data_IF_674566483101
#
_entry.id   IF_674566483101
#
_cell.length_a   1.000
_cell.length_b   1.000
_cell.length_c   1.000
_cell.angle_alpha   90.00
_cell.angle_beta   90.00
_cell.angle_gamma   90.00
#
_symmetry.space_group_name_H-M   'P 1'
#
loop_
_entity.id
_entity.type
_entity.pdbx_description
1 polymer ?
#
# COMPACT_ATOMS: atom_id res chain seq x y z
N UNK A 1 -52.03 -6.27 4.18
CA UNK A 1 -50.90 -6.45 3.00
C UNK A 1 -49.47 -7.09 3.91
N UNK A 2 -49.48 -8.14 4.39
CA UNK A 2 -48.13 -8.46 5.15
C UNK A 2 -46.87 -8.09 4.62
N UNK A 3 -45.65 -7.59 5.44
CA UNK A 3 -44.79 -6.92 5.44
C UNK A 3 -43.43 -8.17 4.78
N UNK A 4 -44.04 -9.17 4.92
CA UNK A 4 -43.03 -10.57 4.01
C UNK A 4 -43.28 -10.13 2.13
N UNK A 5 -44.79 -9.89 1.79
CA UNK A 5 -44.80 -9.69 0.69
C UNK A 5 -44.67 -8.59 0.50
N UNK A 6 -43.86 -7.60 0.49
CA UNK A 6 -43.47 -6.06 0.18
C UNK A 6 -41.97 -6.62 -0.28
N UNK A 7 -41.17 -7.14 0.98
CA UNK A 7 -39.98 -7.75 1.23
C UNK A 7 -39.43 -8.74 0.06
N UNK A 8 -40.49 -9.39 -0.11
CA UNK A 8 -40.24 -10.68 -1.72
C UNK A 8 -40.14 -9.81 -2.40
N UNK A 9 -41.06 -8.95 -2.66
CA UNK A 9 -41.31 -8.38 -4.22
C UNK A 9 -39.34 -7.21 -4.34
N UNK A 10 -39.09 -6.45 -3.66
CA UNK A 10 -38.68 -5.88 -3.16
C UNK A 10 -37.24 -6.60 -3.57
N UNK A 11 -37.05 -8.29 -2.94
CA UNK A 11 -35.96 -8.79 -3.15
C UNK A 11 -35.82 -9.51 -4.82
N UNK A 12 -36.83 -9.87 -5.41
CA UNK A 12 -37.17 -10.34 -6.79
C UNK A 12 -36.69 -9.68 -7.20
N UNK A 13 -37.24 -7.64 -7.59
CA UNK A 13 -36.36 -7.02 -7.81
C UNK A 13 -34.78 -6.65 -8.19
N UNK A 14 -34.47 -6.67 -6.75
CA UNK A 14 -32.96 -6.55 -6.72
C UNK A 14 -31.97 -7.78 -7.21
N UNK A 15 -32.64 -8.80 -7.69
CA UNK A 15 -32.01 -10.02 -7.84
C UNK A 15 -32.45 -9.71 -9.27
N UNK A 16 -33.41 -9.49 -9.93
CA UNK A 16 -33.08 -9.38 -11.43
C UNK A 16 -32.51 -8.01 -11.94
N UNK A 17 -32.66 -7.30 -11.09
CA UNK A 17 -31.30 -6.06 -11.58
C UNK A 17 -30.02 -6.38 -11.00
N UNK A 18 -29.42 -7.02 -10.23
CA UNK A 18 -27.66 -7.73 -10.52
C UNK A 18 -27.52 -8.85 -10.99
N UNK A 19 -28.66 -9.78 -12.04
CA UNK A 19 -28.57 -10.76 -12.58
C UNK A 19 -28.23 -9.97 -13.98
N UNK A 20 -29.10 -8.65 -14.29
CA UNK A 20 -29.09 -7.96 -15.81
C UNK A 20 -27.18 -6.99 -15.30
N UNK A 21 -26.72 -6.74 -14.38
CA UNK A 21 -25.50 -6.08 -14.50
C UNK A 21 -24.25 -6.43 -14.70
N UNK A 22 -23.17 -5.41 -15.28
CA UNK A 22 -21.47 -6.25 -15.41
C UNK A 22 -21.05 -6.92 -14.74
N UNK A 23 -21.62 -6.72 -13.17
CA UNK A 23 -21.35 -7.54 -11.86
C UNK A 23 -22.06 -9.27 -12.09
N UNK A 24 -23.64 -8.67 -12.30
CA UNK A 24 -23.47 -10.49 -12.64
C UNK A 24 -23.63 -11.29 -13.93
N UNK A 25 -23.12 -10.28 -14.67
CA UNK A 25 -22.75 -11.19 -16.34
C UNK A 25 -21.36 -11.69 -15.71
N UNK A 26 -20.46 -11.07 -15.15
CA UNK A 26 -19.17 -11.74 -14.71
C UNK A 26 -19.29 -12.88 -13.19
N UNK A 27 -20.06 -13.04 -12.80
CA UNK A 27 -20.69 -13.96 -11.75
C UNK A 27 -21.32 -14.89 -12.59
N UNK A 28 -21.39 -14.95 -13.59
CA UNK A 28 -22.14 -15.92 -14.54
C UNK A 28 -20.88 -17.07 -15.01
N UNK A 29 -19.38 -16.37 -15.03
CA UNK A 29 -18.52 -16.98 -15.63
C UNK A 29 -17.52 -17.93 -13.99
N UNK A 30 -17.58 -16.70 -12.78
CA UNK A 30 -16.84 -17.34 -11.78
C UNK A 30 -18.56 -18.11 -10.83
N UNK A 31 -19.45 -18.37 -10.99
CA UNK A 31 -20.31 -19.28 -9.63
C UNK A 31 -20.22 -20.54 -9.76
N UNK A 32 -18.96 -21.29 -10.25
CA UNK A 32 -18.64 -22.48 -9.77
C UNK A 32 -17.53 -22.78 -8.50
N UNK A 33 -16.41 -21.27 -8.64
CA UNK A 33 -16.01 -21.59 -7.45
C UNK A 33 -16.66 -20.93 -6.71
N UNK A 34 -17.79 -19.95 -6.35
CA UNK A 34 -18.25 -19.44 -5.66
C UNK A 34 -19.25 -20.87 -4.97
N UNK A 35 -19.88 -21.27 -5.94
CA UNK A 35 -20.71 -22.51 -5.06
C UNK A 35 -19.77 -23.56 -4.36
N UNK A 36 -18.88 -23.89 -4.99
CA UNK A 36 -17.76 -24.85 -4.55
C UNK A 36 -16.87 -24.67 -2.70
N UNK A 37 -17.12 -23.44 -2.83
CA UNK A 37 -16.63 -22.32 -2.26
C UNK A 37 -18.10 -22.27 -0.45
N UNK A 38 -19.04 -22.19 -1.11
CA UNK A 38 -19.89 -22.21 -0.30
C UNK A 38 -20.61 -23.92 0.17
N UNK A 39 -20.08 -24.68 -0.75
CA UNK A 39 -20.46 -26.29 -0.65
C UNK A 39 -19.54 -26.69 0.80
N UNK A 40 -18.31 -25.94 0.47
CA UNK A 40 -16.87 -26.52 1.92
C UNK A 40 -17.63 -25.88 2.76
N UNK A 41 -18.17 -24.50 3.19
CA UNK A 41 -18.24 -24.04 3.92
C UNK A 41 -19.49 -24.00 4.86
N UNK A 42 -20.73 -25.14 4.16
CA UNK A 42 -21.75 -26.07 4.70
C UNK A 42 -21.30 -27.05 4.80
N UNK A 43 -20.36 -27.67 4.66
CA UNK A 43 -20.19 -29.05 5.09
C UNK A 43 -19.61 -28.89 6.67
N UNK A 44 -18.53 -27.79 6.59
CA UNK A 44 -17.87 -27.64 7.77
C UNK A 44 -18.96 -27.52 9.05
N UNK A 45 -19.63 -26.28 8.88
CA UNK A 45 -20.93 -25.87 9.57
C UNK A 45 -21.84 -26.76 9.92
N UNK A 46 -22.46 -28.23 9.04
CA UNK A 46 -23.34 -28.79 9.41
C UNK A 46 -22.95 -29.97 10.34
N UNK A 47 -21.15 -30.40 10.28
CA UNK A 47 -20.57 -31.11 11.62
C UNK A 47 -19.49 -30.54 11.54
N UNK A 48 -18.91 -29.94 12.29
CA UNK A 48 -17.79 -28.95 12.74
C UNK A 48 -16.83 -29.90 13.55
N UNK A 49 -17.27 -30.53 14.13
CA UNK A 49 -16.27 -32.40 14.71
C UNK A 49 -16.38 -33.09 14.11
N UNK A 50 -16.76 -33.40 12.87
CA UNK A 50 -16.08 -34.40 12.26
C UNK A 50 -14.57 -34.35 11.59
N UNK A 51 -14.22 -35.47 11.63
CA UNK A 51 -12.18 -35.25 11.19
C UNK A 51 -12.40 -34.96 9.75
N UNK A 52 -13.19 -34.85 8.96
CA UNK A 52 -13.55 -34.56 7.68
C UNK A 52 -13.30 -33.28 7.91
N UNK A 53 -14.06 -32.31 8.53
CA UNK A 53 -14.27 -30.97 8.84
C UNK A 53 -13.26 -30.55 9.47
N UNK A 54 -12.25 -30.91 10.34
CA UNK A 54 -11.07 -30.93 10.67
C UNK A 54 -10.03 -30.56 9.59
N UNK A 55 -10.37 -31.79 9.14
CA UNK A 55 -8.77 -31.85 7.70
C UNK A 55 -9.60 -30.50 6.62
N UNK A 56 -10.88 -30.24 6.41
CA UNK A 56 -11.12 -29.36 5.80
C UNK A 56 -10.80 -27.67 6.21
N UNK A 57 -11.03 -27.46 7.22
CA UNK A 57 -10.13 -26.19 8.14
C UNK A 57 -9.35 -26.32 7.91
N UNK A 58 -8.31 -27.41 8.11
CA UNK A 58 -7.28 -27.56 8.51
C UNK A 58 -6.68 -26.85 6.67
N UNK A 59 -7.29 -27.15 5.84
CA UNK A 59 -6.44 -27.12 4.43
C UNK A 59 -7.34 -25.30 3.94
N UNK A 60 -8.01 -24.80 4.80
CA UNK A 60 -8.42 -23.67 4.63
C UNK A 60 -7.68 -22.35 5.16
N UNK A 61 -6.93 -22.70 6.48
CA UNK A 61 -5.92 -21.99 7.22
C UNK A 61 -4.72 -22.50 6.41
N UNK A 62 -4.56 -23.44 5.78
CA UNK A 62 -2.77 -23.20 5.51
C UNK A 62 -3.20 -22.54 4.10
N UNK A 63 -4.02 -22.32 2.86
CA UNK A 63 -4.81 -21.58 2.06
C UNK A 63 -4.51 -20.10 3.10
N UNK A 64 -5.26 -20.00 3.74
CA UNK A 64 -5.23 -18.36 4.44
C UNK A 64 -3.52 -18.24 5.44
N UNK A 65 -3.20 -19.40 5.49
CA UNK A 65 -1.60 -19.07 6.03
C UNK A 65 -0.95 -18.60 5.10
N UNK A 66 -0.57 -19.33 3.90
CA UNK A 66 -0.04 -19.02 2.73
C UNK A 66 -0.57 -17.64 2.59
N UNK A 67 -1.69 -17.41 2.14
CA UNK A 67 -2.24 -15.68 2.32
C UNK A 67 -1.65 -14.74 2.69
N UNK A 68 -1.93 -15.05 4.38
CA UNK A 68 -0.98 -14.29 5.40
C UNK A 68 0.83 -14.10 5.27
N UNK A 69 1.32 -15.07 4.65
CA UNK A 69 2.45 -15.38 4.64
C UNK A 69 2.93 -14.55 3.45
N UNK A 70 2.20 -14.44 2.05
CA UNK A 70 2.24 -13.81 1.42
C UNK A 70 1.87 -12.17 1.36
N UNK A 71 0.53 -11.90 2.29
CA UNK A 71 0.13 -10.92 1.69
C UNK A 71 -0.25 -10.28 3.57
N UNK A 72 -0.17 -11.01 4.70
CA UNK A 72 -0.16 -10.96 5.77
C UNK A 72 0.79 -10.40 6.64
N UNK A 73 2.11 -10.01 6.35
CA UNK A 73 3.06 -8.89 6.44
C UNK A 73 2.80 -7.47 5.33
N UNK A 74 1.90 -7.63 4.65
CA UNK A 74 1.83 -6.34 3.96
C UNK A 74 1.15 -5.35 4.40
N UNK A 75 1.34 -4.41 5.14
CA UNK A 75 1.47 -2.99 5.25
C UNK A 75 1.97 -2.63 3.59
N UNK A 76 1.32 -1.54 3.05
CA UNK A 76 1.62 -0.60 2.07
C UNK A 76 2.99 -0.27 2.11
N UNK A 77 3.77 -0.46 3.34
CA UNK A 77 4.91 0.21 3.78
C UNK A 77 5.58 -0.76 4.50
N UNK A 78 6.71 -1.40 4.02
CA UNK A 78 6.86 -2.64 5.63
C UNK A 78 8.33 -2.25 5.86
N UNK A 79 8.75 -1.17 5.51
CA UNK A 79 10.47 -1.06 6.17
C UNK A 79 10.46 -1.32 7.57
N UNK A 80 12.00 -1.34 7.53
CA UNK A 80 11.63 -0.59 9.57
C UNK A 80 11.54 0.28 10.03
N UNK A 81 11.38 0.93 10.94
CA UNK A 81 10.83 2.78 10.85
C UNK A 81 12.35 3.35 10.90
N UNK A 82 13.16 2.38 11.37
CA UNK A 82 14.90 3.06 11.09
C UNK A 82 15.34 3.09 9.68
N UNK A 83 14.62 2.62 8.85
CA UNK A 83 15.29 2.85 7.83
C UNK A 83 13.94 3.79 6.51
N UNK A 84 13.04 3.29 7.50
CA UNK A 84 11.86 4.56 6.56
C UNK A 84 12.22 5.96 7.10
N UNK A 85 12.60 6.43 8.08
CA UNK A 85 13.36 7.41 8.93
C UNK A 85 14.62 8.07 8.12
N UNK A 86 15.14 7.31 7.39
CA UNK A 86 16.41 7.36 6.79
C UNK A 86 16.34 8.05 5.37
N UNK A 87 14.83 7.51 4.84
CA UNK A 87 14.42 7.34 3.47
C UNK A 87 13.65 8.95 3.33
N UNK A 88 13.50 8.79 4.46
CA UNK A 88 12.45 10.17 4.56
C UNK A 88 13.09 11.28 4.40
N UNK A 89 14.44 11.38 5.64
CA UNK A 89 15.81 12.18 5.42
C UNK A 89 16.54 12.35 4.25
N UNK A 90 16.47 11.46 3.51
CA UNK A 90 17.26 11.78 2.23
C UNK A 90 16.32 12.23 1.22
N UNK A 91 15.08 12.02 1.13
CA UNK A 91 14.22 13.23 0.33
C UNK A 91 14.16 14.80 0.96
N UNK A 92 13.40 14.60 2.29
CA UNK A 92 13.59 15.89 2.58
C UNK A 92 14.49 16.76 2.64
N UNK A 93 15.99 16.35 2.50
CA UNK A 93 17.22 16.66 2.19
C UNK A 93 17.05 17.44 1.30
N UNK A 94 17.11 16.80 0.43
CA UNK A 94 16.98 16.85 -1.18
C UNK A 94 16.36 18.20 -1.50
N UNK A 95 15.01 17.76 -0.66
CA UNK A 95 13.88 19.31 -1.29
C UNK A 95 14.31 20.29 -0.81
N UNK A 96 15.52 20.47 0.65
CA UNK A 96 16.23 21.62 1.04
C UNK A 96 17.47 22.29 0.19
N UNK A 97 17.88 20.99 -0.14
CA UNK A 97 19.16 21.21 -0.54
C UNK A 97 18.65 22.20 -2.41
N UNK A 98 17.51 21.16 -3.10
CA UNK A 98 16.84 22.05 -3.87
C UNK A 98 16.31 23.52 -4.13
N UNK A 99 15.49 23.72 -3.12
CA UNK A 99 14.81 24.72 -2.98
C UNK A 99 16.22 26.01 -3.02
N UNK A 100 15.44 26.94 -3.17
CA UNK A 100 16.09 28.62 -3.25
C UNK A 100 15.43 29.55 -3.19
N UNK A 101 16.31 30.71 -3.58
CA UNK A 101 14.74 31.86 -3.47
C UNK A 101 13.65 31.91 -4.45
N UNK A 102 13.68 30.94 -5.43
CA UNK A 102 12.92 31.47 -6.92
C UNK A 102 12.17 29.99 -6.20
N UNK A 103 12.12 28.96 -5.96
CA UNK A 103 11.41 27.68 -6.05
C UNK A 103 11.78 26.81 -4.67
N UNK A 104 10.88 26.30 -3.84
CA UNK A 104 10.26 25.65 -2.79
C UNK A 104 9.95 24.58 -2.39
N UNK A 105 10.57 23.50 -2.57
CA UNK A 105 10.02 22.49 -3.32
C UNK A 105 9.57 21.58 -1.47
N UNK A 106 8.34 20.76 -1.49
CA UNK A 106 7.93 19.75 -0.78
C UNK A 106 7.18 18.83 -1.35
N UNK A 107 7.93 17.53 -1.74
CA UNK A 107 7.75 17.22 -2.99
C UNK A 107 6.75 15.66 -1.88
N UNK A 108 5.77 14.84 -2.54
CA UNK A 108 4.45 13.82 -1.92
C UNK A 108 5.54 12.68 -1.51
N UNK A 109 6.80 12.94 -0.48
CA UNK A 109 7.36 11.75 0.04
C UNK A 109 6.70 10.51 0.06
N UNK A 110 5.58 10.24 0.84
CA UNK A 110 4.95 9.31 1.11
C UNK A 110 4.46 8.43 -1.02
N UNK A 111 4.19 8.95 -1.59
CA UNK A 111 4.62 8.29 -3.04
C UNK A 111 5.49 7.69 -3.69
N UNK A 112 6.68 9.15 -3.13
CA UNK A 112 7.86 7.93 -3.64
C UNK A 112 7.90 6.41 -2.88
N UNK A 113 8.19 7.06 -1.21
CA UNK A 113 8.30 5.70 -0.65
C UNK A 113 7.03 4.33 -0.80
N UNK A 114 6.00 4.81 -0.97
CA UNK A 114 5.19 3.96 -1.51
C UNK A 114 5.26 3.22 -2.47
N UNK A 115 5.77 3.75 -3.53
CA UNK A 115 6.03 3.01 -4.66
C UNK A 115 7.23 2.27 -4.97
N UNK A 116 8.67 2.88 -3.81
CA UNK A 116 9.53 1.90 -3.71
C UNK A 116 9.36 1.04 -2.82
N UNK A 117 8.12 0.63 -2.07
CA UNK A 117 8.18 -0.52 -0.75
C UNK A 117 7.39 -1.55 -2.10
N UNK A 118 6.65 -0.92 -3.02
CA UNK A 118 6.09 -2.25 -4.04
C UNK A 118 6.91 -2.28 -4.71
N UNK A 119 8.13 -1.26 -5.22
CA UNK A 119 8.80 -2.00 -6.41
C UNK A 119 9.91 -3.33 -6.02
N UNK A 120 10.69 -3.18 -4.64
CA UNK A 120 11.76 -3.27 -4.44
C UNK A 120 11.63 -3.98 -2.79
N UNK A 121 10.13 -4.23 -2.21
CA UNK A 121 10.10 -5.20 -1.25
C UNK A 121 9.98 -3.99 0.21
N UNK A 122 10.52 -4.71 1.34
CA UNK A 122 10.49 -4.03 2.76
C UNK A 122 12.27 -3.91 3.21
N UNK A 123 12.87 -4.64 2.15
CA UNK A 123 14.50 -4.92 2.55
C UNK A 123 15.57 -3.95 1.90
N UNK A 124 15.10 -3.13 1.20
CA UNK A 124 15.81 -2.47 0.70
C UNK A 124 15.91 -0.72 1.30
N UNK A 125 17.30 -0.56 1.89
CA UNK A 125 17.68 1.15 2.80
C UNK A 125 18.47 1.60 1.76
N UNK A 126 18.26 2.88 1.80
CA UNK A 126 19.37 4.36 0.99
C UNK A 126 20.40 3.82 0.89
N UNK A 127 20.97 3.30 2.20
CA UNK A 127 23.02 2.61 1.58
C UNK A 127 23.31 1.61 1.72
N UNK A 128 21.58 0.46 0.83
CA UNK A 128 22.15 -0.86 0.05
C UNK A 128 22.30 -0.50 -1.45
N UNK A 129 22.80 -1.29 -1.71
CA UNK A 129 23.09 -1.54 -3.00
C UNK A 129 21.93 -1.59 -4.30
N UNK A 130 21.92 -0.79 -5.24
CA UNK A 130 20.42 -0.88 -6.03
C UNK A 130 21.09 -1.01 -7.61
N UNK A 131 20.52 -2.09 -7.95
CA UNK A 131 21.09 -2.92 -9.32
C UNK A 131 20.18 -2.53 -10.80
N UNK A 132 19.16 -1.62 -10.64
CA UNK A 132 18.35 -0.64 -11.68
C UNK A 132 18.96 0.47 -11.86
N UNK A 133 20.10 1.27 -11.02
CA UNK A 133 20.88 2.42 -11.23
C UNK A 133 21.49 1.85 -12.81
N UNK A 134 22.57 3.55 -12.53
CA UNK A 134 23.53 3.48 -13.93
C UNK A 134 24.79 2.94 -14.00
N UNK A 135 24.96 2.10 -14.92
CA UNK A 135 25.64 0.66 -15.36
C UNK A 135 25.28 -0.59 -14.56
N UNK A 136 23.71 -0.24 -14.11
CA UNK A 136 23.14 -1.48 -14.12
C UNK A 136 23.78 -2.82 -13.37
N UNK A 137 23.68 -3.76 -12.88
CA UNK A 137 23.21 -4.97 -12.05
C UNK A 137 25.26 -4.78 -11.60
N UNK A 138 26.00 -5.10 -12.32
CA UNK A 138 27.51 -4.87 -11.99
C UNK A 138 27.94 -3.52 -11.41
N UNK A 139 27.36 -2.66 -11.51
CA UNK A 139 27.86 -1.14 -11.26
C UNK A 139 26.60 -1.32 -9.48
N UNK A 140 25.63 -1.73 -9.25
CA UNK A 140 25.20 -2.36 -7.78
C UNK A 140 25.89 -3.12 -7.61
N UNK A 141 26.29 -4.07 -7.84
CA UNK A 141 26.83 -5.24 -6.81
C UNK A 141 28.24 -4.68 -6.54
N UNK A 142 29.08 -3.71 -7.30
CA UNK A 142 30.22 -2.83 -6.79
C UNK A 142 30.12 -1.34 -5.98
N UNK A 143 28.85 -1.77 -5.19
CA UNK A 143 28.21 -0.70 -4.85
C UNK A 143 28.35 0.79 -4.87
N UNK A 144 28.44 0.88 -6.28
CA UNK A 144 28.41 2.22 -7.18
C UNK A 144 27.10 2.78 -7.53
N UNK A 145 25.89 2.27 -7.30
CA UNK A 145 24.30 2.44 -7.16
C UNK A 145 24.09 2.12 -5.82
N UNK A 146 23.15 2.73 -5.33
CA UNK A 146 22.90 3.06 -3.77
C UNK A 146 21.19 3.02 -4.33
N UNK A 147 19.68 2.63 -3.38
CA UNK A 147 18.98 2.81 -3.58
C UNK A 147 18.35 4.76 -2.90
N UNK A 148 19.18 5.29 -2.24
CA UNK A 148 19.21 6.78 -2.56
C UNK A 148 19.34 7.37 -3.97
N UNK A 149 20.66 6.80 -4.32
CA UNK A 149 20.26 7.12 -5.91
C UNK A 149 19.00 7.19 -6.35
N UNK A 150 17.92 5.76 -6.40
CA UNK A 150 17.18 5.82 -6.84
C UNK A 150 15.84 6.84 -6.47
N UNK A 151 16.50 7.38 -4.99
CA UNK A 151 15.03 8.16 -4.32
C UNK A 151 15.37 9.65 -5.08
N UNK A 152 16.82 10.17 -5.15
CA UNK A 152 17.23 11.18 -5.83
C UNK A 152 16.91 11.09 -7.38
N UNK A 153 16.82 9.87 -8.18
CA UNK A 153 16.16 9.79 -9.28
C UNK A 153 14.57 10.12 -9.92
N UNK A 154 14.13 9.42 -8.96
CA UNK A 154 12.44 10.07 -8.99
C UNK A 154 12.57 11.13 -8.30
N UNK A 155 12.87 11.87 -7.66
CA UNK A 155 12.99 13.14 -6.91
C UNK A 155 13.04 14.17 -8.71
N UNK A 156 13.98 13.91 -9.13
CA UNK A 156 14.53 14.95 -10.46
C UNK A 156 13.26 14.48 -11.17
N UNK A 157 12.64 13.38 -11.60
CA UNK A 157 11.93 13.25 -12.66
C UNK A 157 10.35 13.64 -12.13
N UNK A 158 10.21 13.49 -11.07
CA UNK A 158 9.17 14.68 -9.91
C UNK A 158 9.03 15.95 -10.48
N UNK A 159 10.41 16.83 -10.36
CA UNK A 159 11.00 18.22 -9.54
C UNK A 159 11.82 18.90 -11.04
N UNK A 160 11.95 18.19 -12.08
CA UNK A 160 12.94 18.58 -12.88
C UNK A 160 12.36 20.05 -13.45
N UNK A 161 10.93 20.18 -13.95
CA UNK A 161 10.04 21.31 -14.49
C UNK A 161 9.93 22.25 -13.47
N UNK A 162 10.04 23.15 -12.78
CA UNK A 162 9.45 24.07 -11.83
C UNK A 162 8.15 24.22 -12.03
N UNK A 163 7.69 24.45 -13.65
CA UNK A 163 6.42 24.97 -13.93
C UNK A 163 5.33 24.06 -14.18
N UNK A 164 6.08 22.79 -14.05
CA UNK A 164 5.24 21.51 -14.31
C UNK A 164 5.40 20.46 -13.70
N UNK A 165 5.45 20.15 -12.22
CA UNK A 165 5.80 19.44 -11.39
C UNK A 165 4.72 18.09 -11.65
N UNK A 166 5.21 16.94 -11.82
CA UNK A 166 4.86 15.84 -11.80
C UNK A 166 4.77 14.96 -10.59
N UNK A 167 3.74 13.53 -11.20
CA UNK A 167 3.04 13.00 -10.16
C UNK A 167 4.00 11.08 -10.30
N UNK A 168 3.77 10.46 -8.82
CA UNK A 168 4.51 9.50 -8.67
C UNK A 168 3.62 8.72 -10.25
N UNK A 169 2.58 8.83 -10.13
CA UNK A 169 1.64 8.03 -11.22
C UNK A 169 2.01 8.29 -12.66
N UNK A 170 2.68 9.48 -12.96
CA UNK A 170 3.63 9.74 -14.34
C UNK A 170 4.49 8.91 -14.55
N UNK A 171 5.57 8.69 -13.50
CA UNK A 171 6.71 7.89 -13.73
C UNK A 171 6.76 6.47 -13.82
N UNK A 172 5.72 5.75 -13.51
CA UNK A 172 5.72 4.40 -13.58
C UNK A 172 4.74 4.16 -14.54
N UNK A 173 3.88 4.67 -15.14
CA UNK A 173 2.88 4.43 -16.42
C UNK A 173 3.62 3.95 -17.54
N UNK A 174 2.99 3.23 -18.61
CA UNK A 174 3.26 3.10 -19.90
C UNK A 174 4.09 4.30 -20.66
N UNK A 175 3.82 5.30 -20.18
CA UNK A 175 4.06 6.44 -21.05
C UNK A 175 4.99 7.19 -20.65
N UNK A 176 6.07 6.42 -19.05
CA UNK A 176 7.11 7.22 -18.40
C UNK A 176 7.77 7.07 -18.91
N UNK A 177 9.34 7.92 -19.34
CA UNK A 177 10.50 7.83 -19.39
C UNK A 177 11.33 6.89 -18.41
N UNK A 178 11.16 6.91 -17.50
CA UNK A 178 12.04 6.31 -16.62
C UNK A 178 12.11 4.54 -16.25
N UNK A 179 12.89 4.55 -17.74
CA UNK A 179 12.29 2.61 -17.73
C UNK A 179 12.46 2.04 -16.28
N UNK A 180 13.34 1.85 -15.42
CA UNK A 180 13.21 1.35 -14.28
C UNK A 180 12.20 1.36 -13.29
N UNK A 181 11.34 2.22 -13.38
CA UNK A 181 10.09 2.85 -12.27
C UNK A 181 8.70 2.03 -13.37
N UNK A 182 9.22 1.90 -14.70
CA UNK A 182 7.72 1.38 -15.27
C UNK A 182 7.13 0.41 -14.62
N UNK A 183 5.75 -0.14 -14.43
CA UNK A 183 5.14 -1.45 -14.01
C UNK A 183 4.52 -1.68 -15.53
N UNK A 184 4.57 -3.32 -15.40
CA UNK A 184 3.51 -4.04 -16.44
C UNK A 184 2.35 -3.75 -15.82
N UNK A 185 1.45 -4.11 -16.98
CA UNK A 185 -0.22 -3.74 -16.83
C UNK A 185 -0.58 -4.72 -15.53
N UNK A 186 0.01 -5.83 -15.32
CA UNK A 186 -0.37 -6.55 -14.14
C UNK A 186 0.44 -6.26 -12.87
N UNK A 187 1.55 -5.61 -12.94
CA UNK A 187 1.95 -4.96 -11.76
C UNK A 187 1.16 -3.45 -11.39
N UNK A 188 0.62 -2.84 -12.78
CA UNK A 188 -0.35 -1.79 -12.19
C UNK A 188 -1.38 -1.83 -11.65
N UNK A 189 -1.69 -2.85 -12.05
CA UNK A 189 -3.16 -3.84 -11.52
C UNK A 189 -2.67 -3.74 -9.80
N UNK A 190 -1.97 -4.78 -9.37
CA UNK A 190 -1.82 -5.10 -7.97
C UNK A 190 -1.28 -3.35 -7.79
N UNK A 191 -0.87 -2.39 -7.96
CA UNK A 191 -0.20 -1.74 -7.05
C UNK A 191 -1.17 -0.38 -6.81
N UNK A 192 -2.34 -0.35 -8.00
CA UNK A 192 -3.44 0.24 -7.63
C UNK A 192 -4.51 -0.34 -6.34
N UNK A 193 -4.51 -1.54 -6.68
CA UNK A 193 -5.17 -2.27 -5.34
C UNK A 193 -4.81 -2.37 -4.26
N UNK A 194 -3.33 -1.91 -4.01
CA UNK A 194 -2.91 -1.25 -2.56
C UNK A 194 -2.93 -0.43 -2.47
N UNK A 195 -3.07 0.87 -3.76
CA UNK A 195 -3.26 2.36 -3.46
C UNK A 195 -4.86 2.31 -2.89
N UNK A 196 -6.15 1.93 -3.50
CA UNK A 196 -7.10 1.61 -2.72
C UNK A 196 -7.02 1.05 -1.40
N UNK A 197 -6.32 0.28 -0.67
CA UNK A 197 -6.45 -0.53 0.50
C UNK A 197 -5.49 1.03 1.20
N UNK A 198 -4.23 1.70 0.93
CA UNK A 198 -4.26 2.15 2.04
C UNK A 198 -5.31 3.24 2.30
N UNK A 199 -6.34 3.60 1.85
CA UNK A 199 -7.53 4.34 1.98
C UNK A 199 -7.90 4.22 2.96
N UNK A 200 -8.52 3.00 2.70
CA UNK A 200 -8.95 2.42 4.00
C UNK A 200 -8.14 2.08 5.48
N UNK A 201 -6.85 1.53 5.15
CA UNK A 201 -6.42 1.09 6.60
C UNK A 201 -5.26 1.90 6.89
N UNK A 202 -4.73 3.21 5.72
CA UNK A 202 -3.37 3.87 6.05
C UNK A 202 -2.07 3.49 5.52
N UNK A 203 -1.40 3.95 4.87
CA UNK A 203 -0.28 3.90 4.41
C UNK A 203 1.04 2.82 5.72
N UNK A 204 0.63 3.25 6.70
CA UNK A 204 1.64 2.80 7.81
C UNK A 204 0.84 1.97 8.60
N UNK A 205 0.45 0.63 8.57
CA UNK A 205 -0.95 0.18 9.19
C UNK A 205 0.17 -0.52 10.36
N UNK A 206 1.05 -0.88 10.27
CA UNK A 206 2.28 -2.01 10.87
C UNK A 206 3.37 -1.25 12.20
N UNK A 207 3.10 0.56 11.52
CA UNK A 207 3.53 0.96 12.57
C UNK A 207 3.22 1.29 13.49
N UNK A 208 2.10 1.08 13.98
CA UNK A 208 0.60 1.21 14.48
C UNK A 208 1.33 1.05 16.30
N UNK A 209 2.59 0.51 16.34
CA UNK A 209 3.03 -0.41 17.52
C UNK A 209 2.99 0.55 18.50
N UNK A 210 2.84 2.16 18.48
CA UNK A 210 2.66 3.18 19.38
C UNK A 210 0.82 3.09 19.29
N UNK A 211 0.73 2.93 20.94
CA UNK A 211 -0.73 3.40 21.66
C UNK A 211 -1.23 4.56 21.18
N UNK A 212 -2.37 4.34 21.23
CA UNK A 212 -2.88 5.96 21.07
C UNK A 212 -2.59 6.85 21.88
N UNK A 213 -2.05 7.78 22.07
CA UNK A 213 -1.32 8.50 23.08
C UNK A 213 -2.89 9.93 23.83
N UNK A 214 -3.73 9.85 22.32
CA UNK A 214 -4.88 10.99 22.94
C UNK A 214 -6.03 10.34 23.92
N UNK A 215 -6.46 8.82 23.85
CA UNK A 215 -7.33 7.92 23.60
C UNK A 215 -6.87 6.53 24.79
N UNK A 216 -7.82 6.42 25.96
CA UNK A 216 -7.52 5.36 26.98
C UNK A 216 -8.30 3.88 26.36
N UNK A 217 -7.38 3.45 26.81
CA UNK A 217 -7.72 1.73 26.00
C UNK A 217 -9.42 1.37 26.07
N UNK A 218 -9.97 1.65 26.99
CA UNK A 218 -11.56 1.56 26.64
C UNK A 218 -12.28 2.29 25.78
N UNK A 219 -11.92 3.33 25.21
CA UNK A 219 -12.18 4.65 24.31
C UNK A 219 -12.15 3.85 23.08
N UNK A 220 -13.58 4.26 21.80
CA UNK A 220 -13.52 3.30 20.68
C UNK A 220 -12.29 4.20 20.08
N UNK A 221 -12.36 5.47 20.03
CA UNK A 221 -11.05 6.20 19.31
C UNK A 221 -9.79 5.59 19.58
N UNK A 222 -9.33 4.97 20.96
CA UNK A 222 -7.74 4.41 20.58
C UNK A 222 -7.26 3.45 19.49
N UNK A 223 -7.84 2.52 18.99
CA UNK A 223 -7.64 1.96 17.60
C UNK A 223 -7.94 3.16 16.24
N UNK A 224 -8.44 4.07 16.68
CA UNK A 224 -7.98 4.83 15.58
C UNK A 224 -7.12 4.99 15.09
N UNK A 225 -6.25 5.11 13.81
CA UNK A 225 -5.14 5.55 13.25
C UNK A 225 -4.67 7.35 13.60
N UNK A 226 -2.96 7.28 14.13
CA UNK A 226 -3.14 8.66 13.91
C UNK A 226 -2.16 9.54 12.86
N UNK A 227 -2.96 10.78 12.92
CA UNK A 227 -2.86 11.57 11.73
C UNK A 227 -1.65 12.20 11.94
N UNK A 228 -0.42 12.35 11.13
CA UNK A 228 0.46 12.97 10.96
C UNK A 228 0.29 14.10 10.48
N UNK A 229 0.62 15.51 11.59
CA UNK A 229 0.41 16.88 10.81
C UNK A 229 1.94 16.99 10.33
N UNK A 230 2.86 16.74 11.10
CA UNK A 230 4.30 17.08 10.48
C UNK A 230 5.33 16.55 11.01
N UNK A 231 5.71 15.84 10.00
CA UNK A 231 7.04 14.50 10.18
C UNK A 231 8.34 15.24 10.19
N UNK A 232 9.24 14.37 11.24
CA UNK A 232 10.48 14.48 11.35
C UNK A 232 10.89 14.66 10.05
N UNK A 233 12.02 15.70 10.10
CA UNK A 233 12.58 16.03 8.66
C UNK A 233 13.82 17.28 8.57
N UNK A 234 14.40 17.48 7.11
CA UNK A 234 14.54 18.57 6.66
C UNK A 234 13.83 20.01 6.68
N UNK A 235 14.31 20.95 7.21
CA UNK A 235 13.12 21.95 7.39
C UNK A 235 14.03 23.34 6.53
N UNK A 236 15.41 22.95 6.33
CA UNK A 236 16.28 23.60 5.87
C UNK A 236 17.21 22.90 4.95
N UNK A 237 18.76 23.59 4.72
CA UNK A 237 19.37 23.08 3.99
C UNK A 237 20.78 22.33 5.04
N UNK A 238 20.26 22.99 6.53
CA UNK A 238 21.34 22.33 7.61
C UNK A 238 20.74 21.78 8.64
N UNK A 239 19.24 22.08 9.06
CA UNK A 239 18.34 22.16 10.02
C UNK A 239 17.17 20.66 9.81
N UNK A 240 17.35 20.09 10.99
CA UNK A 240 16.28 18.78 10.82
C UNK A 240 15.20 19.08 12.07
N UNK A 241 14.18 19.10 11.48
CA UNK A 241 13.16 19.40 12.93
C UNK A 241 13.16 18.33 13.09
N UNK A 242 13.27 17.57 14.67
CA UNK A 242 13.18 16.31 15.39
C UNK A 242 12.32 15.82 15.94
N UNK A 243 11.03 16.71 15.25
CA UNK A 243 9.95 16.18 16.41
C UNK A 243 8.91 15.51 15.24
N UNK A 244 8.17 14.95 15.77
CA UNK A 244 6.47 14.38 14.99
C UNK A 244 5.39 15.19 15.95
N UNK A 245 4.36 15.68 14.78
CA UNK A 245 3.13 16.40 15.86
C UNK A 245 2.02 15.48 15.10
N UNK A 246 1.08 15.55 15.94
CA UNK A 246 0.37 13.93 16.11
C UNK A 246 -1.25 15.04 16.17
N UNK A 247 -2.08 14.14 15.19
CA UNK A 247 -3.88 15.15 15.87
C UNK A 247 -4.36 13.98 15.86
N UNK A 248 -5.22 13.80 16.95
CA UNK A 248 -5.85 12.77 17.44
C UNK A 248 -7.45 12.70 15.78
N UNK A 249 -7.89 11.60 15.81
CA UNK A 249 -8.42 11.70 14.55
C UNK A 249 -10.25 11.80 15.38
#
# INVERSE_FOLDING_TARGET
FSWEGKLSKKMKHAKKRLARSKFGKASKRSGKALKFASKLLRSILANPLAVKSFFLMFLIFAVIGVFMAVFGGSGPVQQNEFDLNKSWLQISKRDREKSNDKVDYWTNIDDMLFFMNFRYGSDWKPESSWKDGTGGEWAGTLGFNHYSDALNDLWNHLNDDPHNLKKMADLYGSSSKLEWAKLSDSELEEYKELEELTKEVGRYPSYQELANPFYQEDDPSYQAPLVILKRFGYTSKSEIYEKTQLKAS
#
